data_IF_183466728535
#
_entry.id   IF_183466728535
#
_cell.length_a   1.000
_cell.length_b   1.000
_cell.length_c   1.000
_cell.angle_alpha   90.00
_cell.angle_beta   90.00
_cell.angle_gamma   90.00
#
_symmetry.space_group_name_H-M   'P 1'
#
loop_
_entity.id
_entity.type
_entity.pdbx_description
1 polymer ?
#
# COMPACT_ATOMS: atom_id res chain seq x y z
N UNK A 1 -46.09 46.94 -5.07
CA UNK A 1 -46.15 45.80 -4.72
C UNK A 1 -44.52 45.02 -5.31
N UNK A 2 -44.10 45.79 -6.70
CA UNK A 2 -43.26 45.42 -7.29
C UNK A 2 -41.77 45.45 -6.74
N UNK A 3 -41.74 46.54 -5.67
CA UNK A 3 -40.27 46.47 -5.17
C UNK A 3 -39.82 45.90 -4.40
N UNK A 4 -40.61 44.95 -3.19
CA UNK A 4 -40.88 44.06 -2.26
C UNK A 4 -40.71 42.42 -3.01
N UNK A 5 -41.28 42.21 -3.95
CA UNK A 5 -40.75 41.27 -4.46
C UNK A 5 -39.53 40.71 -5.45
N UNK A 6 -39.28 41.84 -5.95
CA UNK A 6 -37.59 42.17 -6.42
C UNK A 6 -36.37 41.94 -5.18
N UNK A 7 -36.87 42.23 -3.90
CA UNK A 7 -35.83 42.21 -2.96
C UNK A 7 -35.91 40.70 -2.28
N UNK A 8 -37.18 40.33 -2.55
CA UNK A 8 -37.27 38.77 -2.03
C UNK A 8 -36.80 37.43 -2.78
N UNK A 9 -36.84 37.91 -4.14
CA UNK A 9 -35.80 37.02 -5.45
C UNK A 9 -34.20 37.45 -5.19
N UNK A 10 -33.68 38.76 -5.10
CA UNK A 10 -32.51 38.93 -4.54
C UNK A 10 -32.08 38.21 -3.88
N UNK A 11 -32.65 38.11 -2.48
CA UNK A 11 -32.24 37.03 -1.03
C UNK A 11 -32.71 35.86 -1.41
N UNK A 12 -33.42 35.21 -2.31
CA UNK A 12 -32.87 34.03 -2.45
C UNK A 12 -32.18 33.35 -3.27
N UNK A 13 -31.70 34.41 -4.05
CA UNK A 13 -31.16 33.63 -5.45
C UNK A 13 -29.67 34.00 -4.49
N UNK A 14 -29.59 34.72 -3.73
CA UNK A 14 -27.75 35.04 -2.83
C UNK A 14 -28.00 34.27 -1.95
N UNK A 15 -28.53 33.13 -1.32
CA UNK A 15 -28.50 32.24 -0.31
C UNK A 15 -28.28 31.27 -1.14
N UNK A 16 -29.47 30.50 -2.00
CA UNK A 16 -28.66 29.65 -2.93
C UNK A 16 -27.12 29.48 -3.71
N UNK A 17 -27.01 30.45 -4.23
CA UNK A 17 -25.40 30.81 -4.71
C UNK A 17 -24.52 30.94 -3.17
N UNK A 18 -24.51 31.14 -2.63
CA UNK A 18 -23.72 31.29 -0.72
C UNK A 18 -24.17 29.78 -0.49
N UNK A 19 -24.79 28.65 -0.38
CA UNK A 19 -25.15 27.20 -0.41
C UNK A 19 -24.14 26.51 -1.34
N UNK A 20 -23.76 27.09 -2.30
CA UNK A 20 -23.69 26.42 -3.80
C UNK A 20 -22.01 26.52 -3.30
N UNK A 21 -21.71 27.53 -3.35
CA UNK A 21 -20.06 27.70 -3.20
C UNK A 21 -19.48 27.30 -1.86
N UNK A 22 -20.45 26.74 -0.71
CA UNK A 22 -20.01 26.03 0.77
C UNK A 22 -19.99 24.59 0.14
N UNK A 23 -21.16 23.55 -0.47
CA UNK A 23 -20.77 22.70 -0.81
C UNK A 23 -19.58 22.32 -2.07
N UNK A 24 -19.23 23.31 -2.86
CA UNK A 24 -18.16 23.48 -3.23
C UNK A 24 -17.18 23.02 -2.72
N UNK A 25 -16.73 23.32 -1.82
CA UNK A 25 -15.73 23.81 -0.81
C UNK A 25 -14.56 22.75 -1.03
N UNK A 26 -15.07 21.46 -1.42
CA UNK A 26 -14.37 20.00 -0.57
C UNK A 26 -13.79 19.70 -2.18
N UNK A 27 -14.55 19.92 -3.19
CA UNK A 27 -13.81 19.53 -4.67
C UNK A 27 -12.31 20.42 -5.33
N UNK A 28 -12.53 21.66 -4.61
CA UNK A 28 -11.37 22.70 -4.82
C UNK A 28 -10.08 22.08 -4.30
N UNK A 29 -9.86 21.21 -3.24
CA UNK A 29 -8.46 20.87 -2.71
C UNK A 29 -7.39 20.05 -4.20
N UNK A 30 -7.03 21.02 -4.33
CA UNK A 30 -5.99 19.98 -5.63
C UNK A 30 -5.39 19.10 -4.59
N UNK A 31 -5.82 17.75 -5.32
CA UNK A 31 -5.41 16.37 -4.70
C UNK A 31 -3.69 16.47 -5.06
N UNK A 32 -2.32 16.24 -4.49
CA UNK A 32 -0.91 16.15 -4.78
C UNK A 32 -1.57 14.79 -5.97
N UNK A 33 -1.20 15.52 -7.28
CA UNK A 33 -0.69 14.58 -8.30
C UNK A 33 0.26 13.50 -7.84
N UNK A 34 -0.17 12.45 -7.07
CA UNK A 34 0.51 11.18 -6.68
C UNK A 34 0.38 10.09 -7.63
N UNK A 35 0.81 10.68 -9.36
CA UNK A 35 0.62 9.82 -10.18
C UNK A 35 2.33 9.20 -10.67
N UNK A 36 2.65 8.58 -9.21
CA UNK A 36 3.75 7.63 -9.16
C UNK A 36 3.17 6.54 -9.63
N UNK A 37 3.47 6.01 -11.06
CA UNK A 37 3.21 4.71 -11.70
C UNK A 37 3.81 3.70 -10.61
N UNK A 38 2.94 2.73 -10.32
CA UNK A 38 3.85 1.25 -8.96
C UNK A 38 5.17 1.12 -10.01
N UNK A 39 6.52 1.31 -9.39
CA UNK A 39 7.41 1.16 -10.17
C UNK A 39 7.72 -0.46 -10.03
N UNK A 40 6.75 -1.21 -11.42
CA UNK A 40 7.14 -2.49 -11.69
C UNK A 40 8.39 -2.80 -12.21
N UNK A 41 9.30 -2.82 -11.04
CA UNK A 41 11.21 -3.03 -11.39
C UNK A 41 11.31 -4.51 -10.71
N UNK A 42 11.21 -5.15 -11.09
CA UNK A 42 12.18 -6.62 -10.19
C UNK A 42 13.17 -6.32 -9.55
N UNK A 43 13.69 -5.65 -10.06
CA UNK A 43 15.30 -5.07 -9.17
C UNK A 43 15.32 -4.32 -8.06
N UNK A 44 16.08 -5.41 -7.44
CA UNK A 44 15.75 -4.74 -5.93
C UNK A 44 16.27 -3.17 -5.58
N UNK A 45 15.73 -2.13 -4.92
CA UNK A 45 16.29 -1.20 -4.25
C UNK A 45 17.54 -1.17 -3.40
N UNK A 46 18.65 -0.81 -3.67
CA UNK A 46 19.29 -1.01 -2.59
C UNK A 46 20.13 0.63 -2.53
N UNK A 47 19.75 1.52 -3.30
CA UNK A 47 20.53 2.43 -2.85
C UNK A 47 19.98 3.27 -0.94
N UNK A 48 21.52 3.59 -0.40
CA UNK A 48 21.28 4.19 0.66
C UNK A 48 21.84 2.48 1.34
N UNK A 49 21.79 1.22 1.45
CA UNK A 49 22.16 -0.26 1.75
C UNK A 49 23.15 -0.12 2.37
N UNK A 50 23.88 -0.21 3.54
CA UNK A 50 25.26 -0.20 3.67
C UNK A 50 26.06 -1.83 3.30
N UNK A 51 27.34 -2.01 2.84
CA UNK A 51 27.73 -2.93 2.04
C UNK A 51 27.35 -3.93 2.39
N UNK A 52 27.56 -4.54 4.27
CA UNK A 52 27.65 -5.64 4.84
C UNK A 52 26.09 -6.18 4.91
N UNK A 53 25.30 -4.99 4.76
CA UNK A 53 23.50 -5.52 4.44
C UNK A 53 23.08 -6.47 3.23
N UNK A 54 24.14 -5.56 2.09
CA UNK A 54 23.82 -5.77 0.46
C UNK A 54 23.42 -7.41 0.75
N UNK A 55 23.96 -8.18 1.03
CA UNK A 55 23.62 -9.67 0.90
C UNK A 55 21.92 -10.29 1.43
N UNK A 56 21.08 -9.45 2.18
CA UNK A 56 19.81 -9.72 2.96
C UNK A 56 19.21 -8.83 1.67
N UNK A 57 19.39 -7.77 1.02
CA UNK A 57 18.54 -6.63 -0.13
C UNK A 57 18.81 -8.14 -1.56
N UNK A 58 19.81 -7.98 -1.64
CA UNK A 58 19.55 -9.03 -3.16
C UNK A 58 19.25 -10.35 -3.06
N UNK A 59 18.55 -10.66 -2.20
CA UNK A 59 18.47 -12.16 -2.40
C UNK A 59 17.58 -12.99 -3.39
N UNK A 60 17.99 -14.31 -3.63
CA UNK A 60 17.04 -14.40 -4.95
C UNK A 60 16.37 -15.24 -3.87
N UNK A 61 14.55 -15.23 -3.70
CA UNK A 61 13.91 -16.17 -3.05
C UNK A 61 13.68 -17.64 -4.05
N UNK A 62 13.84 -18.85 -3.53
CA UNK A 62 13.39 -19.82 -4.17
C UNK A 62 12.01 -20.36 -3.85
N UNK A 63 10.96 -20.21 -4.31
CA UNK A 63 9.88 -20.37 -4.47
C UNK A 63 9.67 -21.89 -4.84
N UNK A 64 8.59 -22.36 -3.79
CA UNK A 64 8.13 -24.03 -3.85
C UNK A 64 6.43 -23.61 -3.93
N UNK A 65 5.74 -24.46 -4.34
CA UNK A 65 4.38 -25.17 -3.90
C UNK A 65 4.30 -25.51 -2.74
N UNK A 66 3.42 -25.12 -1.67
CA UNK A 66 3.02 -25.52 -0.63
C UNK A 66 1.67 -25.92 -0.14
N UNK A 67 0.71 -25.96 -1.44
CA UNK A 67 -0.15 -26.52 -1.55
C UNK A 67 -1.60 -25.48 -1.86
N UNK A 68 -2.62 -25.74 -1.91
CA UNK A 68 -3.82 -25.13 -2.67
C UNK A 68 -3.42 -23.78 -3.22
N UNK A 69 -2.85 -23.54 -4.25
CA UNK A 69 -2.42 -22.54 -5.43
C UNK A 69 -1.48 -21.80 -4.59
N UNK A 70 -1.05 -22.09 -3.52
CA UNK A 70 0.22 -21.06 -2.90
C UNK A 70 1.33 -21.61 -3.42
N UNK A 71 2.12 -20.64 -3.07
CA UNK A 71 4.02 -20.77 -2.92
C UNK A 71 4.45 -20.30 -1.95
N UNK A 72 5.61 -20.92 -1.19
CA UNK A 72 5.94 -20.55 0.21
C UNK A 72 7.41 -20.39 -0.24
N UNK A 73 8.17 -19.35 0.67
CA UNK A 73 9.90 -19.43 0.33
C UNK A 73 10.13 -19.00 2.21
N UNK A 74 11.56 -19.29 2.46
CA UNK A 74 11.96 -18.15 3.36
C UNK A 74 12.55 -17.30 3.09
N UNK A 75 12.65 -16.16 3.79
CA UNK A 75 13.13 -14.83 3.46
C UNK A 75 14.59 -14.92 4.66
N UNK A 76 15.91 -14.12 4.67
CA UNK A 76 16.85 -14.68 5.54
C UNK A 76 16.91 -12.89 5.64
N UNK A 77 17.05 -12.51 7.09
CA UNK A 77 17.41 -11.51 7.93
C UNK A 77 18.37 -11.38 8.54
N UNK A 78 19.26 -10.55 8.87
CA UNK A 78 19.83 -10.62 9.98
C UNK A 78 19.30 -10.25 11.30
N UNK A 79 19.84 -11.20 12.59
CA UNK A 79 19.19 -10.91 13.79
C UNK A 79 19.52 -9.69 14.47
N UNK A 80 20.70 -8.84 14.20
CA UNK A 80 20.71 -7.63 14.82
C UNK A 80 21.46 -6.68 13.11
N UNK A 81 20.49 -5.90 13.10
CA UNK A 81 20.82 -5.01 11.75
C UNK A 81 22.05 -4.33 11.94
N UNK A 82 22.86 -3.89 13.27
CA UNK A 82 24.35 -3.30 13.80
C UNK A 82 24.81 -3.86 13.77
N UNK A 83 24.80 -5.36 13.84
CA UNK A 83 25.59 -6.34 13.42
C UNK A 83 25.75 -7.75 12.90
N UNK A 84 25.59 -7.59 11.40
CA UNK A 84 25.49 -8.79 10.71
C UNK A 84 25.82 -9.81 10.78
N UNK A 85 26.79 -10.12 11.17
CA UNK A 85 27.89 -10.79 11.60
C UNK A 85 27.75 -11.40 12.79
N UNK A 86 26.10 -11.37 13.55
CA UNK A 86 25.99 -11.89 14.88
C UNK A 86 24.55 -12.92 14.83
N UNK A 87 24.72 -13.39 13.79
CA UNK A 87 23.43 -14.71 12.94
C UNK A 87 22.44 -14.05 11.97
N UNK A 88 21.84 -15.34 11.76
CA UNK A 88 20.39 -14.72 11.12
C UNK A 88 18.98 -15.44 11.68
N UNK A 89 18.21 -14.91 11.13
CA UNK A 89 16.59 -15.69 11.16
C UNK A 89 16.28 -15.45 9.73
N UNK A 90 15.07 -16.83 10.13
CA UNK A 90 14.28 -17.31 8.69
C UNK A 90 13.11 -16.72 9.07
N UNK A 91 12.30 -15.51 7.94
CA UNK A 91 11.25 -14.91 7.63
C UNK A 91 10.50 -15.99 7.03
N UNK A 92 9.15 -16.62 7.42
CA UNK A 92 8.52 -17.72 6.87
C UNK A 92 7.80 -16.83 5.68
N UNK A 93 7.62 -17.04 4.49
CA UNK A 93 6.67 -16.01 3.61
C UNK A 93 6.29 -17.39 2.84
N UNK A 94 4.57 -16.91 2.32
CA UNK A 94 3.65 -17.82 1.95
C UNK A 94 3.11 -16.45 0.85
N UNK A 95 2.98 -17.02 -0.41
CA UNK A 95 2.24 -15.98 -1.30
C UNK A 95 0.72 -16.95 -2.23
N UNK A 96 -0.21 -16.33 -2.81
CA UNK A 96 -1.38 -16.93 -3.65
C UNK A 96 -1.09 -15.79 -5.15
N UNK A 97 -0.31 -16.07 -5.91
CA UNK A 97 -0.15 -15.47 -7.29
C UNK A 97 -1.80 -15.17 -7.96
N UNK A 98 -1.17 -13.41 -8.25
CA UNK A 98 -2.12 -13.42 -9.00
C UNK A 98 -3.11 -14.04 -10.51
N UNK A 99 -3.96 -13.93 -10.11
CA UNK A 99 -5.26 -15.20 -10.80
C UNK A 99 -5.81 -14.14 -12.36
N UNK A 100 -5.76 -12.59 -12.28
CA UNK A 100 -6.76 -11.58 -13.29
C UNK A 100 -5.75 -11.39 -14.42
N UNK A 101 -4.36 -11.90 -14.80
CA UNK A 101 -3.51 -11.71 -15.62
C UNK A 101 -2.40 -11.18 -15.21
N UNK A 102 -2.04 -10.09 -15.95
CA UNK A 102 -0.52 -9.74 -15.93
C UNK A 102 -0.63 -8.99 -14.22
N UNK A 103 0.24 -9.72 -13.09
CA UNK A 103 0.31 -9.23 -11.93
C UNK A 103 1.38 -7.02 -11.57
N UNK A 104 0.15 -6.73 -10.85
CA UNK A 104 0.79 -5.21 -10.51
C UNK A 104 2.05 -5.04 -9.48
N UNK A 105 2.28 -6.22 -8.70
CA UNK A 105 3.20 -6.36 -7.59
C UNK A 105 2.33 -7.05 -6.70
N UNK A 106 3.35 -7.01 -5.50
CA UNK A 106 2.92 -7.70 -3.94
C UNK A 106 2.42 -6.63 -3.21
N UNK A 107 0.77 -7.57 -2.86
CA UNK A 107 0.57 -6.88 -1.68
C UNK A 107 0.84 -7.61 -0.34
N UNK A 108 1.76 -7.27 0.56
CA UNK A 108 2.30 -7.54 2.39
C UNK A 108 1.06 -6.98 2.89
N UNK A 109 0.49 -7.97 3.60
CA UNK A 109 0.07 -8.00 4.78
C UNK A 109 0.71 -8.30 6.31
N UNK A 110 -0.55 -8.07 6.96
CA UNK A 110 0.42 -8.29 8.09
C UNK A 110 -1.18 -8.53 9.39
N UNK A 111 -1.15 -9.71 10.12
CA UNK A 111 -2.26 -9.57 11.05
C UNK A 111 -2.61 -8.77 11.88
N UNK A 112 -1.32 -8.17 13.08
CA UNK A 112 -1.26 -7.22 13.62
C UNK A 112 -1.06 -7.98 14.77
N UNK A 113 -1.21 -7.53 16.39
CA UNK A 113 -0.92 -7.90 17.35
C UNK A 113 -0.28 -8.60 17.29
N UNK A 114 1.26 -8.23 17.98
CA UNK A 114 2.43 -9.21 17.84
C UNK A 114 2.29 -10.98 18.58
N UNK A 115 3.11 -11.67 17.73
CA UNK A 115 2.72 -13.16 17.44
C UNK A 115 1.56 -13.89 16.69
N UNK A 116 0.92 -12.99 15.33
CA UNK A 116 -0.18 -13.86 14.61
C UNK A 116 1.15 -14.39 13.75
N UNK A 117 0.58 -15.50 13.34
CA UNK A 117 0.99 -16.23 11.80
C UNK A 117 0.66 -15.23 10.74
N UNK A 118 1.28 -14.50 9.79
CA UNK A 118 0.94 -13.66 8.13
C UNK A 118 1.33 -14.94 7.40
N UNK A 119 1.37 -16.00 7.56
CA UNK A 119 1.50 -17.31 6.81
C UNK A 119 -0.12 -18.02 6.86
N UNK A 120 -0.38 -17.59 8.18
CA UNK A 120 -2.12 -18.36 8.40
C UNK A 120 -3.17 -17.55 7.91
N UNK A 121 -3.00 -16.21 8.15
CA UNK A 121 -3.82 -14.87 7.74
C UNK A 121 -4.22 -15.75 6.03
N UNK A 122 -3.27 -15.59 5.76
CA UNK A 122 -2.84 -15.56 3.96
C UNK A 122 -3.52 -16.78 3.19
N UNK A 123 -3.08 -18.21 4.12
CA UNK A 123 -3.87 -19.44 3.99
C UNK A 123 -5.08 -19.62 3.96
N UNK A 124 -5.61 -19.06 5.05
CA UNK A 124 -7.85 -19.40 5.53
C UNK A 124 -8.32 -18.03 5.16
N UNK A 125 -7.60 -17.58 4.45
CA UNK A 125 -8.07 -16.72 3.57
C UNK A 125 -8.50 -16.13 2.53
N UNK A 126 -8.09 -17.05 1.47
CA UNK A 126 -7.75 -17.55 0.12
C UNK A 126 -8.17 -18.84 -0.37
#
# INVERSE_FOLDING_TARGET
>A
MTARLARRILTASATMVAAAVALAGCYLIPMPDQSSAPHRSPTPITDGVAEDLLSFYQQTLDWAACGEGFDCTTVTAPLDWSDPDAGTIDLSVIRHAATGGEPLGSLLTNPGGPGASGVDLVRDSL
#
